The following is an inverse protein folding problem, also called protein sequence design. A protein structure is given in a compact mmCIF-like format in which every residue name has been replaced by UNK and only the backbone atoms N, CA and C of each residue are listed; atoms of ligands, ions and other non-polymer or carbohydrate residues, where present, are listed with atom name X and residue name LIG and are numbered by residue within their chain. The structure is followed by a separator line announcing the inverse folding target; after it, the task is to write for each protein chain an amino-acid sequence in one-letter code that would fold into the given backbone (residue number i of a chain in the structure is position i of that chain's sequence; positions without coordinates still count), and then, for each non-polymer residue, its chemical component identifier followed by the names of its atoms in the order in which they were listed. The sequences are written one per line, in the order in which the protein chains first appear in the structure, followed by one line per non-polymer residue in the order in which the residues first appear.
data_IF_776521218871
#
_entry.id   IF_776521218871
#
_cell.length_a   1.000
_cell.length_b   1.000
_cell.length_c   1.000
_cell.angle_alpha   90.00
_cell.angle_beta   90.00
_cell.angle_gamma   90.00
#
_symmetry.space_group_name_H-M   'P 1'
#
loop_
_entity.id
_entity.type
_entity.pdbx_description
1 polymer ?
#
# COMPACT_ATOMS: atom_id res chain seq x y z
N UNK A 1 40.39 21.88 -40.86
CA UNK A 1 41.12 21.10 -39.91
C UNK A 1 40.53 21.09 -38.06
N UNK A 2 39.54 20.67 -37.92
CA UNK A 2 39.34 20.31 -36.69
C UNK A 2 39.88 19.82 -35.66
N UNK A 3 40.67 20.38 -34.47
CA UNK A 3 41.73 19.60 -33.62
C UNK A 3 40.86 18.88 -32.87
N UNK A 4 40.40 17.65 -32.88
CA UNK A 4 39.62 16.66 -31.94
C UNK A 4 40.13 17.01 -30.64
N UNK A 5 40.15 17.68 -29.12
CA UNK A 5 40.77 17.44 -27.87
C UNK A 5 40.77 16.61 -27.14
N UNK A 6 41.57 15.08 -27.47
CA UNK A 6 41.59 14.26 -27.13
C UNK A 6 41.08 13.88 -25.08
N UNK A 7 41.26 15.10 -24.83
CA UNK A 7 41.37 14.93 -23.04
C UNK A 7 39.92 15.32 -22.75
N UNK A 8 38.86 15.89 -23.54
CA UNK A 8 37.89 15.96 -23.54
C UNK A 8 36.32 14.89 -24.13
N UNK A 9 37.53 14.15 -24.95
CA UNK A 9 37.14 12.86 -25.67
C UNK A 9 36.65 11.67 -24.76
N UNK A 10 37.95 11.71 -23.26
CA UNK A 10 38.80 10.89 -22.30
C UNK A 10 37.32 11.07 -21.40
N UNK A 11 37.47 12.32 -21.03
CA UNK A 11 36.30 12.55 -20.20
C UNK A 11 34.90 12.81 -19.76
N UNK A 12 34.31 12.59 -21.63
CA UNK A 12 33.04 12.51 -21.91
C UNK A 12 32.80 11.03 -21.85
N UNK A 13 33.65 10.31 -22.23
CA UNK A 13 33.39 8.77 -22.14
C UNK A 13 34.05 7.76 -20.39
N UNK A 14 34.39 8.57 -19.88
CA UNK A 14 34.46 7.88 -18.06
C UNK A 14 33.42 8.88 -17.66
N UNK A 15 32.70 9.95 -17.90
CA UNK A 15 31.59 9.82 -17.75
C UNK A 15 30.22 9.29 -18.07
N UNK A 16 30.32 8.81 -19.15
CA UNK A 16 29.26 8.04 -19.86
C UNK A 16 29.76 6.47 -19.02
N UNK A 17 30.65 6.06 -18.58
CA UNK A 17 30.48 5.05 -18.26
C UNK A 17 29.78 4.89 -16.94
N UNK A 18 30.49 6.21 -16.21
CA UNK A 18 30.15 6.05 -14.51
C UNK A 18 28.46 6.05 -14.37
N UNK A 19 27.52 6.02 -15.39
CA UNK A 19 25.75 6.10 -15.68
C UNK A 19 25.15 4.90 -15.68
N UNK A 20 26.51 4.11 -16.38
CA UNK A 20 26.06 2.66 -16.71
C UNK A 20 25.47 1.30 -15.30
N UNK A 21 25.75 2.02 -14.11
CA UNK A 21 26.13 0.76 -12.91
C UNK A 21 25.10 1.30 -11.65
N UNK A 22 23.58 1.52 -12.53
CA UNK A 22 22.02 1.61 -11.55
C UNK A 22 22.09 0.13 -11.86
N UNK A 23 22.51 -0.60 -10.82
CA UNK A 23 21.96 -1.94 -10.22
C UNK A 23 20.83 -1.96 -9.46
N UNK A 24 19.41 -2.32 -10.67
CA UNK A 24 18.18 -2.50 -9.84
C UNK A 24 18.55 -3.64 -8.89
N UNK A 25 18.47 -3.11 -7.84
CA UNK A 25 18.24 -4.60 -6.75
C UNK A 25 16.53 -4.68 -6.87
N UNK A 26 16.37 -5.35 -6.93
CA UNK A 26 15.26 -6.21 -7.19
C UNK A 26 14.61 -7.14 -6.40
N UNK A 27 13.36 -7.24 -5.95
CA UNK A 27 13.15 -8.09 -5.11
C UNK A 27 12.78 -8.94 -5.63
N UNK A 28 13.23 -10.66 -4.75
CA UNK A 28 13.24 -12.08 -4.96
C UNK A 28 11.87 -12.16 -5.80
N UNK A 29 10.98 -11.96 -4.95
CA UNK A 29 9.16 -12.26 -5.53
C UNK A 29 8.57 -10.79 -5.81
N UNK A 30 7.81 -10.46 -6.60
CA UNK A 30 6.97 -9.80 -6.93
C UNK A 30 5.49 -10.04 -6.84
N UNK A 31 4.69 -8.95 -5.88
CA UNK A 31 3.15 -9.10 -6.33
C UNK A 31 2.29 -8.22 -6.86
N UNK A 32 1.58 -8.74 -7.66
CA UNK A 32 0.91 -8.22 -9.07
C UNK A 32 0.03 -6.51 -8.46
N UNK A 33 -0.52 -6.85 -7.11
CA UNK A 33 -1.03 -5.64 -6.60
C UNK A 33 -0.73 -5.37 -5.10
N UNK A 34 -0.86 -4.11 -5.17
CA UNK A 34 -0.76 -3.66 -3.79
C UNK A 34 -1.72 -3.78 -2.80
N UNK A 35 -3.07 -4.22 -2.54
CA UNK A 35 -3.68 -4.51 -2.15
C UNK A 35 -4.85 -5.50 -2.88
N UNK A 36 -5.56 -6.22 -2.02
CA UNK A 36 -6.72 -7.28 -2.89
C UNK A 36 -7.56 -6.69 -2.15
N UNK A 37 -8.90 -6.94 -3.08
CA UNK A 37 -10.44 -6.76 -2.67
C UNK A 37 -11.24 -8.49 -2.99
N UNK A 38 -11.36 -8.27 -2.06
CA UNK A 38 -12.26 -10.06 -1.79
C UNK A 38 -13.77 -9.57 -1.86
N UNK A 39 -14.41 -9.43 -2.93
CA UNK A 39 -15.66 -9.07 -3.22
C UNK A 39 -16.82 -10.75 -2.74
N UNK A 40 -18.02 -10.27 -2.18
CA UNK A 40 -18.33 -11.23 -1.04
C UNK A 40 -19.23 -11.98 -2.09
N UNK A 41 -19.38 -11.48 -3.43
CA UNK A 41 -20.44 -12.17 -4.95
C UNK A 41 -19.66 -12.73 -5.39
N UNK A 42 -18.26 -13.19 -4.86
CA UNK A 42 -17.01 -13.87 -5.94
C UNK A 42 -16.73 -15.09 -5.16
N UNK A 43 -16.44 -16.26 -5.48
CA UNK A 43 -16.27 -17.17 -4.14
C UNK A 43 -14.52 -17.94 -3.95
N UNK A 44 -13.96 -16.23 -4.67
CA UNK A 44 -12.35 -16.32 -4.53
C UNK A 44 -11.90 -15.15 -4.72
N UNK A 45 -11.05 -14.59 -4.57
CA UNK A 45 -10.05 -13.78 -5.24
C UNK A 45 -8.66 -14.34 -4.92
N UNK A 46 -8.31 -13.73 -6.41
CA UNK A 46 -7.18 -14.10 -6.62
C UNK A 46 -5.49 -12.89 -6.89
N UNK A 47 -4.34 -13.22 -5.98
CA UNK A 47 -3.49 -12.42 -6.44
C UNK A 47 -2.00 -13.32 -7.01
N UNK A 48 -1.21 -12.70 -8.15
CA UNK A 48 -0.37 -12.99 -8.69
C UNK A 48 1.12 -13.00 -8.37
N UNK A 49 2.07 -13.91 -8.13
CA UNK A 49 3.28 -13.50 -7.46
C UNK A 49 4.11 -14.15 -8.45
N UNK A 50 5.38 -12.94 -8.66
CA UNK A 50 6.18 -13.25 -10.17
C UNK A 50 7.65 -13.04 -9.21
N UNK A 51 8.29 -14.56 -10.03
CA UNK A 51 10.04 -14.26 -9.22
C UNK A 51 10.87 -13.78 -10.88
N UNK A 52 10.75 -12.26 -10.54
CA UNK A 52 11.35 -11.44 -10.88
C UNK A 52 13.49 -11.41 -11.70
N UNK A 53 13.69 -12.54 -10.20
CA UNK A 53 15.34 -13.01 -10.67
C UNK A 53 15.40 -13.93 -11.13
N UNK A 54 17.20 -14.74 -11.02
CA UNK A 54 17.88 -15.62 -11.72
C UNK A 54 17.87 -16.45 -10.46
N UNK A 55 17.04 -16.34 -9.30
CA UNK A 55 17.33 -17.20 -8.02
C UNK A 55 16.17 -17.83 -7.77
N UNK A 56 15.90 -19.32 -7.42
CA UNK A 56 14.39 -20.09 -7.26
C UNK A 56 14.63 -19.86 -5.72
N UNK A 57 13.18 -19.41 -5.16
CA UNK A 57 12.70 -19.26 -4.08
C UNK A 57 11.57 -20.16 -3.60
N UNK A 58 11.32 -20.74 -2.60
CA UNK A 58 10.24 -20.99 -1.79
C UNK A 58 9.53 -20.01 -1.07
N UNK A 59 7.98 -19.91 -1.49
CA UNK A 59 7.12 -18.80 -1.33
C UNK A 59 6.38 -19.77 -0.02
N UNK A 60 5.80 -18.96 0.73
CA UNK A 60 4.64 -19.31 1.94
C UNK A 60 4.23 -18.24 1.58
N UNK A 61 2.63 -18.36 2.01
CA UNK A 61 1.91 -17.01 1.74
C UNK A 61 0.28 -17.79 2.45
N UNK A 62 0.02 -16.44 3.41
CA UNK A 62 -0.95 -16.97 4.59
C UNK A 62 -1.67 -15.66 4.52
N UNK A 63 -2.87 -15.79 5.25
CA UNK A 63 -3.36 -14.30 5.64
C UNK A 63 -3.70 -14.47 7.25
N UNK A 64 -3.50 -12.96 7.82
CA UNK A 64 -3.91 -12.86 8.91
C UNK A 64 -5.41 -12.61 9.47
N UNK A 65 -5.50 -12.40 10.55
CA UNK A 65 -7.22 -11.85 10.91
C UNK A 65 -6.85 -10.38 11.17
N UNK A 66 -7.90 -9.50 11.70
CA UNK A 66 -7.74 -8.15 11.81
C UNK A 66 -7.21 -7.61 12.20
N UNK A 67 -6.35 -7.95 13.14
CA UNK A 67 -5.56 -7.52 13.97
C UNK A 67 -4.29 -7.79 14.06
N UNK A 68 -4.15 -8.07 12.20
CA UNK A 68 -2.49 -8.41 11.72
C UNK A 68 -1.78 -9.57 12.76
N UNK A 69 -2.43 -9.97 13.82
CA UNK A 69 -1.76 -10.97 14.62
C UNK A 69 -1.47 -12.64 13.80
N UNK A 70 0.05 -12.61 14.02
CA UNK A 70 -0.17 -13.94 13.13
C UNK A 70 -0.63 -15.33 14.22
N UNK A 71 -1.41 -15.09 15.38
CA UNK A 71 -1.92 -16.18 16.62
C UNK A 71 -3.07 -15.76 16.44
N UNK A 72 -4.08 -15.25 15.75
CA UNK A 72 -5.49 -14.91 15.47
C UNK A 72 -5.77 -15.64 14.05
N UNK A 73 -6.79 -16.32 14.22
CA UNK A 73 -7.17 -17.41 13.13
C UNK A 73 -8.06 -15.99 12.07
N UNK A 74 -7.62 -16.35 11.13
CA UNK A 74 -8.20 -15.52 9.81
C UNK A 74 -9.40 -16.25 9.44
N UNK A 75 -10.42 -15.28 8.62
CA UNK A 75 -11.52 -15.94 8.11
C UNK A 75 -11.18 -16.34 6.19
N UNK A 76 -9.71 -16.25 6.46
CA UNK A 76 -9.79 -16.25 4.57
C UNK A 76 -8.37 -16.94 4.50
N UNK A 77 -8.22 -18.14 3.65
CA UNK A 77 -7.36 -18.93 3.56
C UNK A 77 -6.39 -18.89 2.11
N UNK A 78 -4.99 -18.68 1.93
CA UNK A 78 -4.29 -18.40 0.69
C UNK A 78 -4.00 -20.08 0.45
N UNK A 79 -4.14 -20.29 -1.06
CA UNK A 79 -3.34 -21.64 -1.45
C UNK A 79 -3.07 -21.61 -2.84
N UNK A 80 -2.06 -22.36 -3.47
CA UNK A 80 -1.40 -23.07 -2.70
C UNK A 80 -0.71 -22.02 -1.29
N UNK A 81 -0.38 -23.08 0.06
CA UNK A 81 -0.04 -21.75 0.99
C UNK A 81 1.50 -21.86 0.83
N UNK A 82 2.51 -23.14 0.47
CA UNK A 82 3.65 -23.31 0.36
C UNK A 82 3.80 -23.83 -1.27
N UNK A 83 4.93 -22.78 -2.15
CA UNK A 83 5.17 -23.45 -3.30
C UNK A 83 6.50 -23.12 -3.57
N UNK A 84 6.85 -23.53 -5.00
CA UNK A 84 8.08 -23.16 -5.51
C UNK A 84 8.27 -22.27 -6.61
N UNK A 85 9.15 -21.18 -6.79
CA UNK A 85 9.44 -20.24 -7.61
C UNK A 85 10.22 -20.09 -8.51
N UNK A 86 10.72 -20.69 -9.90
CA UNK A 86 11.41 -20.58 -10.80
C UNK A 86 12.09 -19.23 -10.96
N UNK A 87 13.18 -19.14 -11.52
CA UNK A 87 13.43 -18.12 -12.51
C UNK A 87 12.30 -17.49 -13.42
N UNK A 88 11.65 -16.31 -13.76
CA UNK A 88 10.61 -15.85 -14.39
C UNK A 88 9.37 -16.57 -14.27
N UNK A 89 9.33 -17.51 -13.13
CA UNK A 89 7.87 -18.19 -13.00
C UNK A 89 6.81 -17.30 -12.59
N UNK A 90 5.77 -17.37 -12.55
CA UNK A 90 4.65 -16.71 -11.88
C UNK A 90 3.52 -17.91 -11.49
N UNK A 91 2.96 -17.17 -10.06
CA UNK A 91 2.53 -18.55 -9.40
C UNK A 91 1.07 -17.68 -9.04
N UNK A 92 -0.33 -18.51 -9.54
CA UNK A 92 -1.78 -17.59 -9.08
C UNK A 92 -1.72 -18.06 -7.33
N UNK A 93 -2.16 -17.39 -6.54
CA UNK A 93 -2.67 -17.65 -5.13
C UNK A 93 -4.03 -17.83 -5.30
N UNK A 94 -5.04 -18.14 -5.05
CA UNK A 94 -6.37 -18.43 -5.02
C UNK A 94 -6.56 -17.65 -3.53
N UNK A 95 -7.45 -16.64 -3.23
CA UNK A 95 -7.66 -16.43 -1.54
C UNK A 95 -9.46 -17.08 -1.67
N UNK A 96 -9.67 -18.05 -0.90
CA UNK A 96 -10.79 -18.37 -0.03
C UNK A 96 -11.47 -18.25 0.82
N UNK A 97 -12.45 -17.64 1.29
CA UNK A 97 -13.37 -17.42 2.49
C UNK A 97 -13.72 -18.86 3.32
N UNK A 98 -13.27 -18.67 4.22
CA UNK A 98 -13.90 -19.77 4.87
C UNK A 98 -15.28 -19.43 5.87
N UNK A 99 -16.43 -20.24 6.01
CA UNK A 99 -17.20 -20.49 7.05
C UNK A 99 -16.80 -19.75 7.82
N UNK A 100 -17.49 -18.27 8.05
CA UNK A 100 -17.82 -17.10 8.78
C UNK A 100 -18.45 -16.33 9.26
N UNK A 101 -18.78 -15.56 10.51
CA UNK A 101 -19.69 -14.99 10.52
C UNK A 101 -18.84 -13.04 10.06
N UNK A 102 -18.85 -12.64 8.93
CA UNK A 102 -18.29 -11.51 8.70
C UNK A 102 -18.95 -10.53 8.82
N UNK A 103 -18.75 -9.50 8.98
CA UNK A 103 -19.92 -8.15 9.10
C UNK A 103 -20.30 -7.98 7.75
N UNK A 104 -21.54 -7.86 7.67
CA UNK A 104 -22.70 -7.19 6.20
C UNK A 104 -22.39 -5.88 5.80
N UNK A 105 -22.42 -4.92 6.38
CA UNK A 105 -22.48 -3.32 6.50
C UNK A 105 -21.50 -2.95 6.50
N UNK A 106 -20.33 -3.15 6.44
CA UNK A 106 -19.33 -2.52 5.91
C UNK A 106 -17.93 -3.19 5.39
N UNK A 107 -16.44 -2.57 4.95
CA UNK A 107 -15.39 -4.01 4.79
C UNK A 107 -14.94 -4.23 6.61
N UNK A 108 -14.39 -5.11 5.59
CA UNK A 108 -13.20 -5.39 6.65
C UNK A 108 -11.96 -5.94 6.32
N UNK A 109 -10.73 -5.35 7.43
CA UNK A 109 -9.67 -5.57 6.59
C UNK A 109 -9.16 -6.67 7.25
N UNK A 110 -7.92 -7.42 6.16
CA UNK A 110 -6.83 -8.51 6.62
C UNK A 110 -5.68 -8.39 5.62
N UNK A 111 -5.01 -9.06 5.93
CA UNK A 111 -3.63 -8.78 5.79
C UNK A 111 -2.71 -10.07 5.47
N UNK A 112 -2.75 -10.41 3.54
CA UNK A 112 -1.99 -11.08 2.89
C UNK A 112 -0.82 -10.83 3.36
N UNK A 113 0.03 -12.41 3.70
CA UNK A 113 1.34 -12.11 4.02
C UNK A 113 2.07 -13.13 2.52
N UNK A 114 3.40 -12.62 1.69
CA UNK A 114 4.15 -13.68 1.14
C UNK A 114 5.26 -13.58 1.49
N UNK A 115 6.23 -14.72 1.99
CA UNK A 115 7.81 -15.01 2.76
C UNK A 115 7.91 -15.58 1.96
N UNK A 116 9.28 -14.78 1.17
CA UNK A 116 10.02 -15.62 0.17
C UNK A 116 11.09 -16.34 0.97
N UNK A 117 11.86 -17.03 0.16
CA UNK A 117 12.72 -17.92 1.27
C UNK A 117 13.37 -18.44 0.42
N UNK A 118 15.11 -17.68 0.01
CA UNK A 118 15.71 -18.33 -0.52
C UNK A 118 16.62 -19.34 -0.41
N UNK A 119 16.80 -19.99 -1.65
CA UNK A 119 17.77 -21.15 -1.54
C UNK A 119 19.12 -21.04 -1.04
N UNK A 120 19.60 -21.82 -0.20
CA UNK A 120 21.28 -21.92 0.60
C UNK A 120 22.17 -22.74 -0.28
N UNK A 121 22.81 -22.12 -1.01
CA UNK A 121 23.56 -23.36 -1.38
C UNK A 121 25.10 -23.74 -0.77
N UNK A 122 24.88 -24.95 -0.10
CA UNK A 122 25.29 -25.58 1.22
C UNK A 122 27.17 -25.13 1.09
N UNK A 123 27.24 -25.20 -0.23
CA UNK A 123 28.95 -25.48 -1.08
C UNK A 123 29.56 -24.08 -0.85
N UNK A 124 29.13 -22.97 -0.44
CA UNK A 124 30.08 -22.19 -0.22
C UNK A 124 30.57 -21.77 1.22
N UNK A 125 31.71 -22.19 1.64
CA UNK A 125 31.85 -22.47 2.77
C UNK A 125 32.26 -20.53 3.28
N UNK A 126 31.54 -19.66 3.13
CA UNK A 126 32.08 -18.26 3.33
C UNK A 126 30.58 -17.44 4.24
N UNK A 127 31.01 -16.74 5.12
CA UNK A 127 30.09 -16.31 5.78
C UNK A 127 29.38 -15.09 4.93
N UNK A 128 28.06 -15.53 4.87
CA UNK A 128 27.19 -14.86 3.86
C UNK A 128 25.93 -14.57 4.90
N UNK A 129 25.44 -13.35 5.00
CA UNK A 129 23.67 -12.96 5.08
C UNK A 129 22.99 -13.21 4.13
N UNK A 130 22.10 -14.25 4.79
CA UNK A 130 20.98 -14.49 3.94
C UNK A 130 20.00 -13.51 4.53
N UNK A 131 18.90 -13.27 3.13
CA UNK A 131 17.79 -12.01 3.87
C UNK A 131 16.88 -13.15 3.53
N UNK A 132 15.29 -13.03 3.91
CA UNK A 132 14.32 -13.41 3.66
C UNK A 132 13.07 -12.24 3.92
N UNK A 133 12.77 -12.16 2.53
CA UNK A 133 11.78 -10.72 2.78
C UNK A 133 10.14 -11.40 2.79
N UNK A 134 9.44 -11.09 3.62
CA UNK A 134 8.14 -10.77 4.06
C UNK A 134 6.99 -8.95 3.66
N UNK A 135 6.58 -10.05 2.24
CA UNK A 135 5.55 -8.52 1.81
C UNK A 135 4.55 -9.24 2.42
N UNK A 136 4.28 -7.83 3.06
CA UNK A 136 2.21 -7.83 3.48
C UNK A 136 1.78 -7.02 3.10
N UNK A 137 0.18 -7.45 2.18
CA UNK A 137 -0.47 -6.39 1.79
C UNK A 137 -2.11 -6.43 2.23
N UNK A 138 -2.72 -5.58 2.80
CA UNK A 138 -4.30 -5.66 2.67
C UNK A 138 -5.33 -6.40 2.09
N UNK A 139 -6.45 -7.26 2.51
CA UNK A 139 -7.28 -7.76 1.95
C UNK A 139 -8.28 -6.78 2.63
N UNK A 140 -8.91 -6.33 1.39
CA UNK A 140 -10.36 -5.89 1.87
C UNK A 140 -11.38 -7.02 2.03
N UNK A 141 -12.57 -7.40 2.53
CA UNK A 141 -13.44 -8.42 2.03
C UNK A 141 -14.79 -7.19 2.16
N UNK A 142 -15.23 -7.15 1.05
CA UNK A 142 -15.71 -6.20 1.00
C UNK A 142 -17.89 -6.80 0.69
N UNK A 143 -18.84 -6.26 1.50
CA UNK A 143 -19.58 -6.73 1.36
C UNK A 143 -20.69 -6.70 0.12
N UNK A 144 -21.57 -7.39 -0.74
CA UNK A 144 -22.39 -7.25 -1.59
C UNK A 144 -23.42 -6.11 -2.04
N UNK A 145 -23.98 -5.64 -0.69
CA UNK A 145 -24.95 -5.01 -0.71
C UNK A 145 -24.76 -3.64 0.10
N UNK A 146 -23.46 -2.87 -0.39
CA UNK A 146 -23.09 -1.45 0.47
C UNK A 146 -23.55 -0.39 -0.39
N UNK A 147 -24.52 0.70 -0.18
CA UNK A 147 -25.32 1.59 -0.21
C UNK A 147 -24.86 2.56 -1.01
N UNK A 148 -23.17 2.89 -1.17
CA UNK A 148 -22.80 3.69 -2.16
C UNK A 148 -21.76 3.02 -2.59
N UNK A 149 -21.43 3.13 -4.04
CA UNK A 149 -20.46 2.76 -4.82
C UNK A 149 -19.14 2.88 -4.17
N UNK A 150 -17.77 2.38 -4.12
CA UNK A 150 -16.41 2.42 -3.73
C UNK A 150 -16.07 3.41 -3.83
N UNK A 151 -15.84 4.35 -5.58
CA UNK A 151 -15.03 5.14 -5.82
C UNK A 151 -16.22 6.48 -5.79
N UNK A 152 -17.47 6.35 -4.78
CA UNK A 152 -17.81 7.92 -4.58
C UNK A 152 -17.64 7.57 -2.62
N UNK A 153 -16.73 6.92 -2.09
CA UNK A 153 -16.41 7.00 -0.62
C UNK A 153 -15.75 8.02 -0.51
N UNK A 154 -14.54 8.13 -0.74
CA UNK A 154 -14.19 9.54 -0.43
C UNK A 154 -14.65 10.57 -0.83
N UNK A 155 -15.68 11.18 -1.44
CA UNK A 155 -16.19 12.42 -1.71
C UNK A 155 -17.32 12.65 -0.24
N UNK A 156 -17.97 11.66 0.04
CA UNK A 156 -18.44 11.96 1.11
C UNK A 156 -17.68 11.97 2.51
N UNK A 157 -16.65 12.78 2.43
CA UNK A 157 -15.92 12.68 3.83
C UNK A 157 -16.03 13.92 3.94
N UNK A 158 -16.18 13.94 5.67
CA UNK A 158 -16.43 15.08 6.06
C UNK A 158 -15.00 15.81 6.86
N UNK A 159 -14.49 17.08 6.83
CA UNK A 159 -13.13 17.71 7.12
C UNK A 159 -13.69 18.64 8.34
N UNK A 160 -13.09 18.72 9.24
CA UNK A 160 -13.05 19.63 10.26
C UNK A 160 -11.46 20.32 11.08
N UNK A 161 -11.04 21.50 11.27
CA UNK A 161 -9.91 21.59 11.97
C UNK A 161 -10.54 21.52 14.10
N UNK A 162 -9.31 20.63 14.54
CA UNK A 162 -9.97 20.61 16.37
C UNK A 162 -8.30 21.04 16.21
N UNK A 163 -8.74 21.62 17.24
CA UNK A 163 -7.50 22.40 18.61
C UNK A 163 -7.40 21.13 19.53
N UNK A 164 -6.24 20.37 19.74
CA UNK A 164 -6.27 19.52 21.14
C UNK A 164 -4.52 19.57 21.53
N UNK A 165 -4.22 20.20 22.90
CA UNK A 165 -3.15 20.21 23.29
C UNK A 165 -2.33 21.93 22.68
N UNK A 166 -2.75 22.76 22.58
CA UNK A 166 -2.71 23.88 21.98
C UNK A 166 -1.70 23.84 20.49
N UNK A 167 -2.13 22.60 19.57
CA UNK A 167 -2.13 22.09 18.40
C UNK A 167 -2.99 22.07 17.87
N UNK A 168 -3.00 22.46 16.30
CA UNK A 168 -4.55 21.95 15.47
C UNK A 168 -4.02 20.93 14.89
N UNK A 169 -5.21 20.13 14.59
CA UNK A 169 -5.46 18.67 13.89
C UNK A 169 -6.64 18.83 12.90
N UNK A 170 -5.82 17.94 11.80
CA UNK A 170 -6.93 17.96 10.82
C UNK A 170 -8.30 16.70 11.30
N UNK A 171 -9.17 16.99 11.47
CA UNK A 171 -9.99 16.10 12.12
C UNK A 171 -10.87 15.27 10.55
N UNK A 172 -11.47 14.19 10.09
CA UNK A 172 -11.74 13.37 9.31
C UNK A 172 -12.59 12.62 9.88
N UNK A 173 -14.20 12.33 8.90
CA UNK A 173 -15.07 11.49 9.63
C UNK A 173 -15.39 11.12 8.26
N UNK A 174 -15.16 9.11 8.61
CA UNK A 174 -15.60 8.26 7.14
C UNK A 174 -17.28 7.95 7.87
N UNK A 175 -17.78 8.53 6.81
CA UNK A 175 -19.64 8.15 7.01
C UNK A 175 -19.56 6.61 5.95
N UNK A 176 -18.83 6.79 5.02
CA UNK A 176 -18.91 5.47 4.53
C UNK A 176 -18.28 4.47 4.53
N UNK A 177 -19.20 2.79 3.89
CA UNK A 177 -18.48 1.68 4.67
C UNK A 177 -17.47 1.11 4.01
N UNK A 178 -16.31 1.87 3.58
CA UNK A 178 -15.39 0.98 2.97
C UNK A 178 -13.77 2.09 3.64
N UNK A 179 -13.12 1.57 3.42
CA UNK A 179 -11.96 1.94 4.18
C UNK A 179 -11.14 2.88 3.18
N UNK A 180 -10.97 3.78 3.71
CA UNK A 180 -10.02 5.19 2.71
C UNK A 180 -8.42 5.24 3.08
N UNK A 181 -7.42 5.04 2.16
CA UNK A 181 -6.29 5.05 2.43
C UNK A 181 -5.84 6.08 1.74
N UNK A 182 -5.31 7.34 2.55
CA UNK A 182 -4.60 8.51 2.03
C UNK A 182 -3.18 8.29 1.69
N UNK A 183 -3.05 8.63 0.61
CA UNK A 183 -1.59 9.00 0.14
C UNK A 183 -1.22 10.51 0.74
N UNK A 184 -1.57 11.52 0.66
CA UNK A 184 -1.18 12.89 0.90
C UNK A 184 -2.35 13.41 1.24
N UNK A 185 -2.74 14.57 2.23
CA UNK A 185 -3.39 15.60 3.03
C UNK A 185 -2.58 16.77 3.68
N UNK A 186 -3.85 17.50 2.97
CA UNK A 186 -3.33 18.95 3.45
C UNK A 186 -4.39 19.50 3.49
N UNK A 187 -4.29 20.90 5.23
CA UNK A 187 -5.20 21.78 4.67
C UNK A 187 -4.78 23.05 4.05
N UNK A 188 -5.57 23.36 3.40
CA UNK A 188 -5.72 25.11 2.69
C UNK A 188 -6.17 25.83 2.94
N UNK A 189 -5.72 27.23 3.57
CA UNK A 189 -6.32 28.22 3.60
C UNK A 189 -5.74 29.35 3.45
N UNK A 190 -6.07 30.28 1.87
CA UNK A 190 -5.29 30.90 1.19
C UNK A 190 -4.63 30.56 0.58
N UNK A 191 -3.47 31.26 0.48
CA UNK A 191 -2.22 31.34 -0.23
C UNK A 191 -1.51 29.68 0.63
N UNK A 192 -1.39 29.61 2.03
CA UNK A 192 -1.25 28.77 2.97
C UNK A 192 -1.16 27.48 2.71
N UNK A 193 -0.10 26.43 2.46
CA UNK A 193 -0.48 24.75 2.53
C UNK A 193 -0.04 24.00 3.15
N UNK A 194 -0.83 23.45 4.52
CA UNK A 194 -0.01 22.78 5.59
C UNK A 194 -0.51 21.23 5.37
N UNK A 195 0.51 20.66 5.07
CA UNK A 195 0.34 18.93 5.45
C UNK A 195 0.11 18.68 6.84
N UNK A 196 -0.65 16.92 6.35
CA UNK A 196 -0.93 16.23 7.53
C UNK A 196 -0.03 15.53 7.65
N UNK A 197 0.20 15.24 9.11
CA UNK A 197 1.57 13.97 9.19
C UNK A 197 0.76 12.93 9.33
N UNK A 198 1.57 11.79 8.98
CA UNK A 198 1.35 10.23 8.81
C UNK A 198 -0.56 9.96 8.35
N UNK A 199 -0.86 10.34 7.08
CA UNK A 199 -1.91 10.06 6.61
C UNK A 199 -1.83 8.43 7.03
N UNK A 200 -2.63 7.90 7.58
CA UNK A 200 -3.27 6.70 7.90
C UNK A 200 -4.07 5.70 6.85
N UNK A 201 -4.56 4.67 7.02
CA UNK A 201 -5.88 4.03 6.82
C UNK A 201 -7.19 4.66 8.02
N UNK A 202 -8.13 5.28 7.19
CA UNK A 202 -9.29 5.62 7.79
C UNK A 202 -10.43 4.90 7.76
N UNK A 203 -10.88 3.96 8.91
CA UNK A 203 -11.71 2.97 8.76
C UNK A 203 -13.39 3.17 8.44
N UNK A 204 -13.83 2.27 7.92
CA UNK A 204 -15.63 2.73 7.93
C UNK A 204 -15.97 3.23 9.06
N UNK A 205 -16.73 4.01 9.02
CA UNK A 205 -17.91 4.44 10.15
C UNK A 205 -17.42 5.24 10.99
N UNK A 206 -16.16 5.77 10.80
CA UNK A 206 -15.16 6.18 12.02
C UNK A 206 -14.63 7.77 11.53
N UNK A 207 -13.94 7.90 12.77
CA UNK A 207 -13.46 9.46 12.89
C UNK A 207 -11.62 9.48 13.42
N UNK A 208 -11.33 9.89 12.73
CA UNK A 208 -9.69 10.62 13.22
C UNK A 208 -8.97 11.60 13.13
N UNK A 209 -8.13 12.01 13.68
CA UNK A 209 -7.51 13.35 13.55
C UNK A 209 -5.98 13.19 13.79
N UNK A 210 -5.44 13.71 12.81
CA UNK A 210 -4.32 14.07 12.37
C UNK A 210 -3.49 15.42 12.49
N UNK A 211 -2.12 14.87 13.07
CA UNK A 211 -1.52 16.53 13.37
C UNK A 211 -1.04 17.26 12.41
N UNK A 212 -1.55 18.62 11.99
CA UNK A 212 -0.73 19.52 11.04
C UNK A 212 0.71 19.30 11.29
N UNK A 213 1.51 19.73 10.46
CA UNK A 213 3.00 19.83 10.58
C UNK A 213 3.21 21.48 11.09
N UNK A 214 2.25 22.25 10.60
CA UNK A 214 2.43 23.70 11.14
C UNK A 214 1.12 24.37 12.15
N UNK A 215 1.40 25.11 12.79
CA UNK A 215 -0.01 26.19 13.34
C UNK A 215 -1.15 26.12 11.69
N UNK A 216 -2.08 25.99 11.51
CA UNK A 216 -2.91 26.74 10.89
C UNK A 216 -4.32 27.45 11.30
N UNK A 217 -4.42 28.81 10.39
CA UNK A 217 -5.99 29.16 11.45
C UNK A 217 -7.16 28.30 11.10
N UNK A 218 -7.76 27.66 12.24
CA UNK A 218 -8.65 26.86 12.43
C UNK A 218 -10.33 27.11 12.14
N UNK A 219 -10.48 27.85 11.35
CA UNK A 219 -12.15 28.56 10.91
C UNK A 219 -12.29 28.56 9.56
N UNK A 220 -11.74 28.62 8.43
CA UNK A 220 -11.68 28.70 7.42
C UNK A 220 -10.88 27.95 6.34
N UNK A 221 -11.18 27.13 5.53
CA UNK A 221 -10.58 26.41 4.35
C UNK A 221 -10.60 25.28 3.65
N UNK A 222 -9.80 24.63 2.76
CA UNK A 222 -10.22 23.29 2.28
C UNK A 222 -9.37 22.32 2.65
N UNK A 223 -9.67 21.51 1.98
CA UNK A 223 -8.55 20.40 2.23
C UNK A 223 -8.22 19.78 0.93
N UNK A 224 -6.98 19.49 0.29
CA UNK A 224 -6.35 18.81 -0.74
C UNK A 224 -6.14 17.49 0.33
N UNK A 225 -6.69 16.25 -0.54
CA UNK A 225 -6.19 15.12 -0.45
C UNK A 225 -5.90 14.08 -1.51
N UNK A 226 -4.86 12.86 -1.47
CA UNK A 226 -5.32 11.90 -2.53
C UNK A 226 -5.01 10.73 -1.54
N UNK A 227 -5.90 9.62 -2.52
CA UNK A 227 -6.61 8.37 -2.17
C UNK A 227 -5.38 7.08 -2.70
N UNK A 228 -5.15 6.25 -1.82
CA UNK A 228 -4.49 4.96 -2.76
C UNK A 228 -6.47 4.02 -3.03
N UNK A 229 -6.29 4.12 -4.58
CA UNK A 229 -8.06 3.34 -4.77
C UNK A 229 -8.36 1.82 -5.04
N UNK A 230 -8.57 1.60 -5.36
CA UNK A 230 -8.87 -0.40 -5.70
C UNK A 230 -7.80 -0.81 -6.34
N UNK A 231 -7.20 -0.50 -7.08
CA UNK A 231 -6.37 -0.87 -8.22
C UNK A 231 -4.82 -0.41 -7.69
N UNK A 232 -4.86 0.13 -6.44
CA UNK A 232 -3.58 0.45 -5.90
C UNK A 232 -2.85 2.05 -6.65
N UNK A 233 -3.69 2.77 -7.75
CA UNK A 233 -3.68 4.12 -8.32
C UNK A 233 -3.92 4.99 -7.48
N UNK A 234 -3.60 6.70 -7.62
CA UNK A 234 -3.70 7.73 -6.77
C UNK A 234 -5.25 8.15 -7.52
N UNK A 235 -5.81 8.51 -6.16
CA UNK A 235 -6.87 9.53 -6.81
C UNK A 235 -6.59 10.78 -6.10
N UNK A 236 -6.98 11.96 -6.62
CA UNK A 236 -6.78 13.28 -6.12
C UNK A 236 -8.20 14.12 -6.17
N UNK A 237 -8.37 15.10 -4.82
CA UNK A 237 -9.17 15.54 -4.45
C UNK A 237 -8.67 16.97 -3.88
N UNK A 238 -9.49 18.16 -4.42
CA UNK A 238 -8.92 19.22 -4.13
C UNK A 238 -9.66 20.46 -3.73
N UNK A 239 -9.37 21.16 -3.13
CA UNK A 239 -10.47 22.37 -2.58
C UNK A 239 -12.16 21.95 -2.07
N UNK A 240 -11.56 20.85 -1.31
CA UNK A 240 -12.82 20.29 -0.29
C UNK A 240 -13.10 20.93 0.69
N UNK A 241 -14.51 21.42 0.99
CA UNK A 241 -14.60 22.38 1.93
C UNK A 241 -13.96 21.62 3.22
N UNK A 242 -13.69 22.24 4.53
CA UNK A 242 -14.24 22.07 6.02
C UNK A 242 -15.52 22.55 6.70
N UNK A 243 -15.94 21.63 7.46
CA UNK A 243 -17.18 21.82 8.17
C UNK A 243 -16.57 23.07 9.08
N UNK A 244 -17.55 23.76 9.59
CA UNK A 244 -17.85 24.39 10.78
C UNK A 244 -17.95 23.60 12.01
#
# INVERSE_FOLDING_TARGET
MFTFNRKKLFIILSLLISTAVIKNTSAGVMINNTRIIYDQKHKSANVTLTNVTNGHYAVQVWINGESDRSDEKSAFVATPSIFRLDPGQEQIVKILSLPASLTKDRETVFYFNAQEIPATNKADNNNKLVMAIRTRIKVFYRPSHLAIAPQKAAATLQWKTVDKEGKTWLQVTNPSPYYITFAEMALRNGKQKVDAHDPEMLPPLSTQSYPLNQKASSAEGSVDFSIINDYGGITHYSNTPIQK
#
